data_IF_587654783511
#
_entry.id   IF_587654783511
#
_cell.length_a   1.000
_cell.length_b   1.000
_cell.length_c   1.000
_cell.angle_alpha   90.00
_cell.angle_beta   90.00
_cell.angle_gamma   90.00
#
_symmetry.space_group_name_H-M   'P 1'
#
loop_
_entity.id
_entity.type
_entity.pdbx_description
1 polymer ?
#
# COMPACT_ATOMS: atom_id res chain seq x y z
N UNK A 1 -29.67 16.88 -33.84
CA UNK A 1 -30.36 15.13 -33.46
C UNK A 1 -31.82 15.34 -32.45
N UNK A 2 -32.99 15.98 -32.50
CA UNK A 2 -34.47 15.84 -31.66
C UNK A 2 -34.90 14.15 -31.62
N UNK A 3 -33.79 13.43 -30.80
CA UNK A 3 -34.71 12.29 -30.19
C UNK A 3 -35.85 12.47 -29.75
N UNK A 4 -37.08 11.68 -30.51
CA UNK A 4 -38.34 11.42 -30.12
C UNK A 4 -38.53 10.16 -29.58
N UNK A 5 -38.86 10.22 -28.56
CA UNK A 5 -39.88 9.30 -27.46
C UNK A 5 -41.04 8.23 -28.82
N UNK A 6 -41.21 7.06 -28.87
CA UNK A 6 -42.28 6.78 -29.11
C UNK A 6 -43.23 6.26 -27.75
N UNK A 7 -44.95 6.91 -27.90
CA UNK A 7 -45.62 6.70 -27.00
C UNK A 7 -46.30 7.74 -26.80
N UNK A 8 -46.13 8.90 -27.00
CA UNK A 8 -46.94 10.15 -26.65
C UNK A 8 -46.42 11.66 -26.96
N UNK A 9 -47.72 11.91 -27.63
CA UNK A 9 -47.80 13.22 -28.57
C UNK A 9 -46.77 14.48 -27.73
N UNK A 10 -46.42 14.58 -27.55
CA UNK A 10 -45.86 15.60 -26.80
C UNK A 10 -44.07 16.27 -27.53
N UNK A 11 -43.65 17.39 -27.58
CA UNK A 11 -42.84 17.79 -28.54
C UNK A 11 -41.68 18.13 -27.22
N UNK A 12 -42.16 18.52 -26.03
CA UNK A 12 -41.10 18.85 -24.74
C UNK A 12 -41.52 18.14 -23.71
N UNK A 13 -40.34 17.74 -22.73
CA UNK A 13 -40.92 16.95 -21.58
C UNK A 13 -40.00 17.62 -20.48
N UNK A 14 -39.81 17.78 -19.33
CA UNK A 14 -39.02 18.31 -17.97
C UNK A 14 -37.92 17.22 -18.40
N UNK A 15 -37.10 17.84 -18.03
CA UNK A 15 -35.38 16.96 -17.66
C UNK A 15 -35.81 15.97 -16.62
N UNK A 16 -36.43 16.40 -15.46
CA UNK A 16 -36.86 15.44 -14.25
C UNK A 16 -37.96 14.10 -15.04
N UNK A 17 -38.76 14.29 -15.97
CA UNK A 17 -39.51 13.39 -16.33
C UNK A 17 -38.45 12.19 -17.41
N UNK A 18 -37.89 13.14 -18.19
CA UNK A 18 -37.02 11.85 -18.50
C UNK A 18 -36.42 10.97 -18.00
N UNK A 19 -35.61 11.88 -16.84
CA UNK A 19 -34.91 10.69 -16.05
C UNK A 19 -35.78 9.67 -15.07
N UNK A 20 -36.61 9.71 -14.73
CA UNK A 20 -37.57 9.30 -14.20
C UNK A 20 -38.05 8.09 -14.89
N UNK A 21 -37.86 7.69 -16.20
CA UNK A 21 -38.38 7.34 -17.15
C UNK A 21 -37.31 6.19 -17.61
N UNK A 22 -36.07 6.75 -17.88
CA UNK A 22 -34.69 6.49 -17.77
C UNK A 22 -34.20 5.13 -17.03
N UNK A 23 -34.67 5.83 -15.48
CA UNK A 23 -34.47 5.00 -14.26
C UNK A 23 -35.02 3.77 -14.60
N UNK A 24 -37.15 4.15 -14.25
CA UNK A 24 -37.85 3.04 -15.08
C UNK A 24 -37.20 1.82 -15.92
N UNK A 25 -37.24 2.42 -16.86
CA UNK A 25 -36.24 0.93 -17.87
C UNK A 25 -34.92 0.71 -17.52
N UNK A 26 -34.63 1.24 -16.74
CA UNK A 26 -33.00 0.54 -15.97
C UNK A 26 -33.56 -0.38 -15.14
N UNK A 27 -34.51 -0.27 -14.60
CA UNK A 27 -34.65 -0.92 -13.72
C UNK A 27 -35.38 -2.74 -14.11
N UNK A 28 -36.26 -1.95 -15.04
CA UNK A 28 -37.09 -2.92 -15.64
C UNK A 28 -35.97 -4.00 -16.91
N UNK A 29 -34.89 -3.70 -17.22
CA UNK A 29 -34.04 -4.13 -17.65
C UNK A 29 -33.15 -5.01 -17.32
N UNK A 30 -32.65 -4.58 -15.62
CA UNK A 30 -32.16 -5.29 -14.60
C UNK A 30 -33.00 -6.25 -13.89
N UNK A 31 -33.96 -6.38 -13.67
CA UNK A 31 -35.16 -7.60 -13.74
C UNK A 31 -34.91 -6.92 -11.91
N UNK A 32 -34.65 -5.63 -11.21
CA UNK A 32 -34.96 -5.17 -9.81
C UNK A 32 -36.16 -4.71 -9.86
N UNK A 33 -37.34 -5.35 -9.30
CA UNK A 33 -38.09 -4.11 -8.60
C UNK A 33 -37.82 -4.00 -7.71
N UNK A 34 -38.20 -2.37 -7.11
CA UNK A 34 -37.49 -1.81 -6.22
C UNK A 34 -38.86 -2.54 -5.08
N UNK A 35 -38.52 -2.88 -3.91
CA UNK A 35 -39.23 -3.48 -2.81
C UNK A 35 -39.27 -1.92 -1.96
N UNK A 36 -40.66 -1.61 -2.22
CA UNK A 36 -41.03 -0.52 -1.53
C UNK A 36 -41.67 -1.31 0.20
N UNK A 37 -41.06 -0.93 1.25
CA UNK A 37 -40.79 -1.16 2.40
C UNK A 37 -42.34 -0.96 2.71
N UNK A 38 -43.39 -1.90 3.44
CA UNK A 38 -44.09 -1.63 4.73
C UNK A 38 -44.36 -3.31 5.06
N UNK A 39 -44.17 -3.24 6.44
CA UNK A 39 -44.07 -4.64 7.22
C UNK A 39 -45.27 -6.21 7.65
N UNK A 40 -44.76 -7.00 7.90
CA UNK A 40 -45.06 -7.91 8.67
C UNK A 40 -45.95 -9.41 7.90
N UNK A 41 -46.11 -10.75 7.88
CA UNK A 41 -46.71 -11.51 7.79
C UNK A 41 -46.41 -12.77 7.49
N UNK A 42 -45.39 -13.46 8.32
CA UNK A 42 -45.50 -15.06 8.66
C UNK A 42 -45.51 -16.14 6.97
N UNK A 43 -44.41 -16.73 7.11
CA UNK A 43 -44.42 -18.49 7.08
C UNK A 43 -44.76 -19.07 5.75
N UNK A 44 -44.28 -20.17 4.96
CA UNK A 44 -43.45 -21.50 5.84
C UNK A 44 -42.81 -21.77 4.32
N UNK A 45 -41.89 -22.97 4.29
CA UNK A 45 -41.11 -23.12 3.05
C UNK A 45 -41.19 -23.88 1.69
N UNK A 46 -40.44 -24.13 0.43
CA UNK A 46 -40.15 -25.34 0.22
C UNK A 46 -38.88 -25.93 -0.39
N UNK A 47 -38.49 -27.19 0.15
CA UNK A 47 -37.45 -28.19 0.09
C UNK A 47 -37.41 -28.04 -1.32
N UNK A 48 -36.35 -28.56 -2.18
CA UNK A 48 -36.24 -29.48 -3.06
C UNK A 48 -34.64 -29.90 -3.09
N UNK A 49 -34.70 -31.42 -2.62
CA UNK A 49 -33.04 -31.94 -3.28
C UNK A 49 -32.66 -31.82 -4.61
N UNK A 50 -31.20 -31.97 -4.23
CA UNK A 50 -30.01 -32.90 -5.52
C UNK A 50 -29.08 -32.79 -4.82
N UNK A 51 -28.47 -34.15 -4.94
CA UNK A 51 -27.34 -34.60 -4.25
C UNK A 51 -26.28 -34.66 -5.54
N UNK A 52 -25.00 -34.85 -5.51
CA UNK A 52 -23.91 -34.33 -6.36
C UNK A 52 -23.79 -35.44 -7.38
N UNK A 53 -22.59 -35.00 -8.59
CA UNK A 53 -21.82 -35.65 -9.28
C UNK A 53 -20.11 -34.96 -9.23
N UNK A 54 -19.51 -35.68 -9.08
CA UNK A 54 -18.37 -35.73 -8.11
C UNK A 54 -16.95 -34.84 -9.65
N UNK A 55 -16.19 -34.32 -8.93
CA UNK A 55 -15.26 -33.95 -9.78
C UNK A 55 -13.85 -33.66 -9.07
N UNK A 56 -13.19 -34.82 -8.49
CA UNK A 56 -12.06 -34.61 -7.68
C UNK A 56 -10.77 -33.87 -7.88
N UNK A 57 -10.47 -33.19 -6.63
CA UNK A 57 -8.42 -33.24 -6.58
C UNK A 57 -8.61 -33.14 -4.45
N UNK A 58 -7.77 -33.71 -4.36
CA UNK A 58 -7.24 -34.01 -2.54
C UNK A 58 -6.88 -32.90 -2.13
N UNK A 59 -6.98 -32.13 -0.81
CA UNK A 59 -6.19 -31.74 -0.09
C UNK A 59 -6.50 -31.00 1.30
N UNK A 60 -6.63 -31.98 2.55
CA UNK A 60 -6.43 -31.37 3.52
C UNK A 60 -7.99 -31.43 4.33
N UNK A 61 -9.24 -32.16 4.33
CA UNK A 61 -9.92 -31.93 5.55
C UNK A 61 -9.14 -32.12 6.80
N UNK A 62 -9.60 -30.33 7.31
CA UNK A 62 -9.46 -30.47 8.64
C UNK A 62 -11.02 -30.13 9.23
N UNK A 63 -11.59 -31.23 9.63
CA UNK A 63 -13.21 -31.16 10.06
C UNK A 63 -13.02 -30.38 11.25
N UNK A 64 -13.34 -29.11 10.99
CA UNK A 64 -14.09 -28.20 12.04
C UNK A 64 -15.53 -28.42 11.73
N UNK A 65 -16.49 -29.16 13.21
CA UNK A 65 -18.20 -29.48 12.95
C UNK A 65 -18.49 -28.28 12.35
N UNK A 66 -19.65 -28.92 11.22
CA UNK A 66 -20.69 -28.03 10.72
C UNK A 66 -21.69 -27.75 12.19
N UNK A 67 -20.92 -27.02 13.27
CA UNK A 67 -21.79 -25.63 14.05
C UNK A 67 -22.27 -24.64 13.34
N UNK A 68 -23.41 -24.46 12.58
CA UNK A 68 -24.06 -23.03 11.85
C UNK A 68 -23.81 -21.96 13.22
N UNK A 69 -22.35 -21.47 13.00
CA UNK A 69 -22.04 -20.41 13.49
C UNK A 69 -23.39 -18.86 13.72
N UNK A 70 -23.62 -18.75 14.87
CA UNK A 70 -24.99 -17.31 14.64
C UNK A 70 -24.06 -16.81 13.20
N UNK A 71 -25.36 -15.68 12.57
CA UNK A 71 -24.77 -14.79 11.63
C UNK A 71 -24.65 -13.78 12.39
N UNK A 72 -23.57 -13.37 12.42
CA UNK A 72 -23.73 -11.76 13.82
C UNK A 72 -23.13 -10.43 13.22
N UNK A 73 -23.05 -11.33 11.73
CA UNK A 73 -22.70 -9.82 10.87
C UNK A 73 -24.02 -9.79 9.76
N UNK A 74 -24.74 -8.32 9.66
CA UNK A 74 -25.39 -7.80 8.77
C UNK A 74 -24.94 -8.22 7.61
N UNK A 75 -25.39 -8.74 6.44
CA UNK A 75 -25.10 -8.73 4.88
C UNK A 75 -24.50 -7.77 4.15
N UNK A 76 -24.78 -6.72 4.41
CA UNK A 76 -23.66 -5.19 3.96
C UNK A 76 -22.51 -5.18 4.73
N UNK A 77 -22.38 -6.02 6.00
CA UNK A 77 -21.19 -5.86 6.13
C UNK A 77 -19.91 -7.00 5.98
N UNK A 78 -20.68 -8.37 5.88
CA UNK A 78 -20.49 -9.35 5.70
C UNK A 78 -19.73 -8.72 3.59
N UNK A 79 -20.15 -8.26 3.10
CA UNK A 79 -20.00 -7.91 1.33
C UNK A 79 -18.63 -6.44 1.86
N UNK A 80 -18.58 -5.66 2.49
CA UNK A 80 -17.95 -4.64 3.32
C UNK A 80 -16.84 -5.49 3.37
N UNK A 81 -16.79 -6.16 4.18
CA UNK A 81 -15.27 -6.73 4.01
C UNK A 81 -14.75 -7.82 3.46
N UNK A 82 -15.46 -8.36 2.54
CA UNK A 82 -15.37 -9.01 1.24
C UNK A 82 -14.71 -8.79 0.47
N UNK A 83 -15.13 -7.47 0.11
CA UNK A 83 -14.50 -6.33 -0.98
C UNK A 83 -13.63 -5.54 -0.85
N UNK A 84 -13.10 -5.27 0.98
CA UNK A 84 -11.97 -4.71 1.63
C UNK A 84 -10.81 -6.00 1.65
N UNK A 85 -10.99 -7.11 1.24
CA UNK A 85 -9.62 -8.28 1.23
C UNK A 85 -9.95 -8.64 -0.14
N UNK A 86 -10.31 -7.92 -1.17
CA UNK A 86 -10.58 -8.13 -2.56
C UNK A 86 -11.03 -9.74 -2.93
N UNK A 87 -11.90 -9.93 -2.03
CA UNK A 87 -12.50 -11.64 -2.25
C UNK A 87 -14.10 -11.35 -2.96
N UNK A 88 -14.52 -12.55 -3.74
CA UNK A 88 -15.71 -12.26 -4.56
C UNK A 88 -17.10 -11.64 -3.38
N UNK A 89 -17.78 -11.41 -3.66
CA UNK A 89 -18.80 -10.80 -2.45
C UNK A 89 -20.34 -11.84 -2.36
N UNK A 90 -19.45 -12.97 -3.57
CA UNK A 90 -20.89 -14.25 -3.85
C UNK A 90 -20.24 -15.30 -4.93
N UNK A 91 -20.19 -16.50 -4.19
CA UNK A 91 -19.74 -17.63 -5.58
C UNK A 91 -21.08 -17.92 -5.52
N UNK A 92 -20.75 -19.03 -6.85
CA UNK A 92 -21.91 -19.27 -7.61
C UNK A 92 -22.40 -20.54 -6.91
N UNK A 93 -23.97 -20.83 -6.27
CA UNK A 93 -24.81 -21.51 -5.43
C UNK A 93 -24.70 -21.37 -4.38
N UNK A 94 -23.50 -20.03 -3.86
CA UNK A 94 -23.35 -19.65 -2.13
C UNK A 94 -24.52 -19.00 -1.55
N UNK A 95 -25.06 -19.49 -0.86
CA UNK A 95 -26.37 -18.69 0.29
C UNK A 95 -25.38 -17.72 1.17
N UNK A 96 -25.99 -16.71 1.50
CA UNK A 96 -25.57 -15.03 2.56
C UNK A 96 -24.82 -16.14 3.71
N UNK A 97 -25.58 -16.51 3.96
CA UNK A 97 -24.80 -17.70 5.33
C UNK A 97 -23.67 -17.83 4.86
N UNK A 98 -23.71 -18.82 4.07
CA UNK A 98 -22.34 -18.99 3.36
C UNK A 98 -21.29 -18.49 3.32
N UNK A 99 -21.56 -17.03 2.44
CA UNK A 99 -20.53 -16.24 2.39
C UNK A 99 -20.04 -15.54 3.48
N UNK A 100 -20.89 -15.51 4.74
CA UNK A 100 -20.48 -15.01 6.63
C UNK A 100 -19.35 -16.14 6.61
N UNK A 101 -19.89 -17.72 6.65
CA UNK A 101 -18.88 -18.55 6.93
C UNK A 101 -16.98 -18.56 6.07
N UNK A 102 -17.80 -18.27 4.99
CA UNK A 102 -16.20 -18.02 3.97
C UNK A 102 -14.98 -16.83 4.71
N UNK A 103 -16.09 -15.21 4.67
CA UNK A 103 -15.80 -14.24 5.84
C UNK A 103 -14.71 -14.30 6.29
N UNK A 104 -15.63 -15.12 7.50
CA UNK A 104 -15.32 -15.87 8.79
C UNK A 104 -13.81 -16.83 8.96
N UNK A 105 -13.67 -17.56 8.04
CA UNK A 105 -12.68 -18.50 7.23
C UNK A 105 -11.35 -17.86 7.40
N UNK A 106 -11.70 -16.46 5.92
CA UNK A 106 -10.77 -15.86 5.80
C UNK A 106 -10.08 -14.24 6.42
N UNK A 107 -11.20 -14.50 7.24
CA UNK A 107 -10.56 -13.69 9.14
C UNK A 107 -9.65 -14.16 10.17
N UNK A 108 -10.61 -15.52 10.20
CA UNK A 108 -9.13 -16.66 10.58
C UNK A 108 -7.72 -16.75 10.35
N UNK A 109 -7.92 -17.23 9.04
CA UNK A 109 -6.45 -17.39 8.29
C UNK A 109 -5.85 -16.36 7.92
N UNK A 110 -6.21 -14.90 8.04
CA UNK A 110 -5.44 -13.95 7.67
C UNK A 110 -6.05 -12.89 8.21
N UNK A 111 -5.35 -13.02 9.70
CA UNK A 111 -5.78 -11.52 10.53
C UNK A 111 -5.44 -10.51 10.21
N UNK A 112 -6.11 -9.63 9.85
CA UNK A 112 -5.84 -8.02 9.30
C UNK A 112 -4.70 -7.42 10.85
N UNK A 113 -3.92 -7.52 10.16
CA UNK A 113 -2.84 -6.42 10.88
C UNK A 113 -2.66 -5.02 10.44
N UNK A 114 -2.92 -4.65 8.98
CA UNK A 114 -3.12 -3.66 8.48
C UNK A 114 -3.99 -2.24 8.10
N UNK A 115 -4.97 -3.01 8.96
CA UNK A 115 -6.58 -1.77 8.62
C UNK A 115 -6.49 -0.61 9.78
N UNK A 116 -5.56 0.07 9.23
CA UNK A 116 -5.46 1.17 9.73
C UNK A 116 -4.18 2.56 10.11
N UNK A 117 -2.96 1.50 9.95
CA UNK A 117 -1.76 1.52 10.11
C UNK A 117 -1.21 1.99 8.65
N UNK A 118 -1.64 1.27 7.75
CA UNK A 118 -1.58 1.66 6.31
C UNK A 118 -2.38 3.29 5.61
N UNK A 119 -3.34 2.82 5.95
CA UNK A 119 -4.20 4.54 5.83
C UNK A 119 -3.84 5.72 6.63
N UNK A 120 -3.62 5.57 7.84
CA UNK A 120 -3.12 6.39 8.96
C UNK A 120 -1.78 7.13 8.50
N UNK A 121 -0.96 5.87 7.80
CA UNK A 121 0.74 6.35 7.89
C UNK A 121 0.33 6.92 6.10
N UNK A 122 -0.45 6.37 5.35
CA UNK A 122 -0.83 7.00 4.23
C UNK A 122 -1.19 8.74 4.16
N UNK A 123 -2.07 8.71 5.65
CA UNK A 123 -2.78 10.10 5.36
C UNK A 123 -2.05 11.05 5.93
N UNK A 124 -0.95 10.66 7.41
CA UNK A 124 0.12 11.15 7.65
C UNK A 124 0.92 11.48 6.26
N UNK A 125 1.43 10.87 5.58
CA UNK A 125 2.52 10.91 4.40
C UNK A 125 1.62 11.96 3.22
N UNK A 126 0.67 11.95 3.22
CA UNK A 126 -0.48 12.99 2.31
C UNK A 126 -0.70 14.44 2.97
N UNK A 127 -0.21 14.24 4.22
CA UNK A 127 -0.66 15.57 5.29
C UNK A 127 0.64 16.44 5.04
N UNK A 128 2.04 15.38 5.37
CA UNK A 128 3.38 16.12 5.47
C UNK A 128 3.52 16.56 4.40
N UNK A 129 3.05 16.00 2.95
CA UNK A 129 3.46 16.01 0.87
C UNK A 129 2.16 17.73 1.08
N UNK A 130 1.10 17.41 1.42
CA UNK A 130 0.52 18.69 1.50
C UNK A 130 0.93 19.74 2.36
N UNK A 131 1.69 20.04 3.91
CA UNK A 131 2.28 20.90 4.52
C UNK A 131 3.79 21.31 3.52
N UNK A 132 4.58 20.57 2.75
CA UNK A 132 5.62 20.53 2.42
C UNK A 132 5.56 21.22 0.89
N UNK A 133 4.12 21.02 0.48
CA UNK A 133 3.53 21.80 -1.05
C UNK A 133 3.48 23.17 -0.62
N UNK A 134 2.99 23.35 0.62
CA UNK A 134 2.41 24.47 1.02
C UNK A 134 3.37 25.27 1.11
N UNK A 135 4.47 25.01 1.37
CA UNK A 135 5.75 25.74 2.11
C UNK A 135 6.65 26.02 0.70
N UNK A 136 6.54 24.64 -0.42
CA UNK A 136 7.38 25.37 -1.27
C UNK A 136 6.50 26.44 -2.20
N UNK A 137 5.36 26.46 -2.15
CA UNK A 137 4.50 27.28 -2.70
C UNK A 137 4.57 28.75 -2.37
N UNK A 138 5.04 28.89 -1.01
CA UNK A 138 5.14 29.93 0.05
C UNK A 138 6.82 30.34 -0.32
N UNK A 139 7.51 29.57 -0.60
CA UNK A 139 8.98 29.92 -0.44
C UNK A 139 9.38 30.51 -1.74
N UNK A 140 8.48 30.47 -2.67
CA UNK A 140 9.90 30.64 -4.21
C UNK A 140 9.99 31.80 -4.44
N UNK A 141 11.28 32.88 -3.81
CA UNK A 141 11.69 33.43 -4.26
C UNK A 141 12.24 33.11 -6.15
N UNK A 142 11.93 34.27 -6.93
CA UNK A 142 12.40 33.55 -8.60
C UNK A 142 13.75 34.18 -9.10
N UNK A 143 14.48 32.69 -8.36
CA UNK A 143 15.96 32.78 -8.51
C UNK A 143 16.64 31.66 -8.01
N UNK A 144 17.10 30.68 -10.15
CA UNK A 144 18.06 29.74 -10.02
C UNK A 144 17.51 27.99 -9.30
N UNK A 145 16.87 27.79 -10.45
CA UNK A 145 15.95 26.26 -10.20
C UNK A 145 16.98 25.33 -10.03
N UNK A 146 18.24 25.41 -11.14
CA UNK A 146 18.83 23.88 -11.34
C UNK A 146 19.61 23.30 -10.22
N UNK A 147 19.92 23.94 -9.11
CA UNK A 147 20.74 23.22 -8.26
C UNK A 147 20.04 22.91 -6.76
N UNK A 148 18.90 23.91 -6.81
CA UNK A 148 18.00 23.58 -5.58
C UNK A 148 17.42 22.37 -4.47
N UNK A 149 17.59 21.44 -5.86
CA UNK A 149 17.42 20.21 -5.38
C UNK A 149 18.13 18.99 -5.23
N UNK A 150 19.50 19.43 -5.33
CA UNK A 150 20.55 18.31 -5.48
C UNK A 150 20.77 18.08 -3.93
N UNK A 151 21.36 17.20 -4.37
CA UNK A 151 22.00 16.53 -2.37
C UNK A 151 23.25 17.25 -2.51
N UNK A 152 23.88 17.27 -1.32
CA UNK A 152 25.48 17.20 -1.22
C UNK A 152 25.94 16.25 -1.14
N UNK A 153 27.25 15.96 -2.22
CA UNK A 153 28.02 14.90 -2.39
C UNK A 153 29.28 15.33 -1.78
N UNK A 154 29.58 14.14 -1.16
CA UNK A 154 30.66 14.20 -0.44
C UNK A 154 31.47 13.30 -1.13
N UNK A 155 32.35 13.80 -2.08
CA UNK A 155 33.04 12.77 -2.69
C UNK A 155 34.57 12.76 -1.74
N UNK A 156 34.70 11.58 -1.47
CA UNK A 156 35.64 10.78 -0.99
C UNK A 156 35.93 9.83 -1.81
N UNK A 157 37.15 10.74 -2.83
CA UNK A 157 37.87 10.16 -3.68
C UNK A 157 37.83 8.00 -3.73
N UNK A 158 36.66 7.36 -3.63
CA UNK A 158 37.45 6.20 -3.08
C UNK A 158 36.50 5.12 -4.17
N UNK A 159 37.48 4.34 -4.20
CA UNK A 159 36.89 3.58 -5.93
C UNK A 159 36.29 2.09 -4.99
N UNK A 160 35.44 1.65 -5.88
CA UNK A 160 34.62 0.38 -5.50
C UNK A 160 36.24 -0.99 -5.21
N UNK A 161 37.02 -0.60 -6.35
CA UNK A 161 38.24 -1.33 -6.17
C UNK A 161 39.33 -1.25 -4.90
N UNK A 162 39.19 0.25 -4.41
CA UNK A 162 39.93 0.24 -2.99
C UNK A 162 39.14 -0.10 -1.82
N UNK A 163 37.66 -0.29 -2.11
CA UNK A 163 37.13 -0.46 -0.65
C UNK A 163 36.82 -2.23 -0.76
N UNK A 164 37.04 -3.01 -2.11
CA UNK A 164 37.35 -4.19 -2.20
C UNK A 164 38.64 -4.76 -1.47
N UNK A 165 39.51 -4.04 -1.69
CA UNK A 165 41.25 -4.19 -1.07
C UNK A 165 41.21 -4.01 0.06
N UNK A 166 40.50 -2.78 0.97
CA UNK A 166 40.22 -2.99 1.77
C UNK A 166 39.59 -3.95 3.00
N UNK A 167 38.43 -4.35 2.14
CA UNK A 167 37.73 -5.39 2.41
C UNK A 167 38.13 -6.75 2.83
N UNK A 168 39.00 -6.96 2.69
CA UNK A 168 40.10 -8.15 2.64
C UNK A 168 41.16 -8.38 3.71
N UNK A 169 40.91 -6.62 3.91
CA UNK A 169 41.50 -6.65 5.66
C UNK A 169 40.84 -6.18 6.61
N UNK A 170 39.48 -6.06 6.37
CA UNK A 170 38.58 -6.17 7.32
C UNK A 170 38.68 -7.12 8.33
N UNK A 171 38.53 -6.85 9.54
CA UNK A 171 38.37 -8.24 10.95
C UNK A 171 39.67 -8.84 10.83
N UNK A 172 40.89 -8.57 10.42
CA UNK A 172 41.71 -8.99 10.54
C UNK A 172 42.22 -8.69 11.78
N UNK A 173 42.06 -7.78 12.96
CA UNK A 173 42.31 -7.92 14.31
C UNK A 173 42.65 -6.46 14.67
N UNK A 174 43.17 -5.41 14.02
CA UNK A 174 43.22 -4.11 14.07
C UNK A 174 41.83 -3.45 14.00
N UNK A 175 41.46 -3.32 15.03
CA UNK A 175 39.72 -2.65 15.43
C UNK A 175 40.00 -0.68 15.22
N UNK A 176 41.03 -0.24 15.22
CA UNK A 176 41.39 1.46 14.49
C UNK A 176 40.58 0.99 13.30
N UNK A 177 41.76 0.26 12.29
CA UNK A 177 41.83 0.06 11.56
C UNK A 177 40.01 -0.12 10.84
N UNK A 178 39.95 -1.17 11.30
CA UNK A 178 38.71 -2.02 10.92
C UNK A 178 37.12 -0.40 10.83
N UNK A 179 37.22 0.53 12.15
CA UNK A 179 36.75 0.89 11.93
C UNK A 179 36.71 2.54 11.19
N UNK A 180 37.97 2.58 10.73
CA UNK A 180 38.32 3.64 9.58
C UNK A 180 37.67 3.00 7.68
N UNK A 181 37.57 1.99 7.91
CA UNK A 181 37.12 1.10 6.94
C UNK A 181 36.18 1.17 6.62
N UNK A 182 35.14 0.91 7.73
CA UNK A 182 33.79 0.91 8.00
C UNK A 182 32.78 2.11 7.92
N UNK A 183 33.88 2.96 7.94
CA UNK A 183 33.36 4.92 8.16
C UNK A 183 33.58 4.93 6.16
N UNK A 184 34.74 4.60 5.81
CA UNK A 184 35.32 4.82 4.54
C UNK A 184 34.35 3.99 4.02
N UNK A 185 33.51 2.75 4.00
CA UNK A 185 32.90 2.22 3.12
C UNK A 185 31.21 2.81 3.24
N UNK A 186 30.55 3.62 4.74
CA UNK A 186 29.12 4.12 4.52
C UNK A 186 29.22 5.11 4.32
N UNK A 187 30.27 6.24 4.19
CA UNK A 187 30.20 7.42 3.19
C UNK A 187 30.37 7.46 1.96
N UNK A 188 31.00 6.26 1.38
CA UNK A 188 31.33 6.11 0.39
C UNK A 188 29.74 5.63 -0.50
N UNK A 189 29.31 4.44 0.47
CA UNK A 189 27.59 4.03 0.08
C UNK A 189 26.63 5.26 0.11
N UNK A 190 26.82 6.11 0.85
CA UNK A 190 25.56 7.21 1.17
C UNK A 190 26.14 8.72 0.04
N UNK A 191 27.60 8.09 -0.86
CA UNK A 191 27.96 9.45 -1.29
C UNK A 191 27.55 8.72 -3.19
N UNK A 192 27.55 7.58 -3.38
CA UNK A 192 27.27 7.00 -4.31
C UNK A 192 25.63 7.23 -4.47
N UNK A 193 24.85 6.38 -3.58
CA UNK A 193 23.35 7.02 -3.80
C UNK A 193 22.89 8.75 -3.97
N UNK A 194 23.69 9.48 -3.12
CA UNK A 194 23.19 11.08 -3.35
C UNK A 194 23.84 11.25 -5.20
N UNK A 195 24.95 10.87 -5.59
CA UNK A 195 24.64 11.09 -6.98
C UNK A 195 24.34 10.55 -7.72
N UNK A 196 24.01 8.89 -7.66
CA UNK A 196 22.12 8.51 -8.59
C UNK A 196 21.09 9.73 -8.11
N UNK A 197 20.86 10.05 -7.21
CA UNK A 197 19.70 11.13 -6.72
C UNK A 197 19.61 11.91 -8.01
N UNK A 198 20.92 12.44 -7.68
CA UNK A 198 21.20 14.01 -8.26
C UNK A 198 21.54 13.79 -9.97
N UNK A 199 21.70 12.28 -10.64
CA UNK A 199 22.13 12.43 -12.23
C UNK A 199 20.91 12.37 -12.72
N UNK A 200 19.45 12.19 -11.75
CA UNK A 200 18.29 12.04 -12.70
C UNK A 200 18.06 13.04 -13.08
N UNK A 201 17.23 13.23 -13.87
CA UNK A 201 16.76 14.27 -15.09
C UNK A 201 15.77 15.30 -14.20
N UNK A 202 15.88 16.71 -14.06
CA UNK A 202 14.92 17.62 -13.24
C UNK A 202 13.55 18.05 -12.79
N UNK A 203 13.37 17.00 -14.03
CA UNK A 203 11.51 17.03 -13.81
C UNK A 203 11.61 15.95 -13.00
N UNK A 204 12.12 14.79 -12.62
CA UNK A 204 12.12 13.76 -12.06
C UNK A 204 12.57 13.96 -10.53
N UNK A 205 13.70 14.83 -10.53
CA UNK A 205 14.18 15.00 -8.96
C UNK A 205 12.91 16.44 -8.33
N UNK A 206 12.42 16.88 -9.12
CA UNK A 206 11.41 18.30 -9.12
C UNK A 206 10.19 17.26 -8.28
N UNK A 207 9.98 15.91 -8.70
CA UNK A 207 8.55 15.42 -8.97
C UNK A 207 8.50 14.87 -7.21
N UNK A 208 7.14 14.74 -6.87
CA UNK A 208 6.74 14.46 -5.58
C UNK A 208 7.77 13.29 -5.32
N UNK A 209 7.78 12.13 -5.69
CA UNK A 209 8.67 10.80 -5.65
C UNK A 209 10.31 11.84 -5.50
N UNK A 210 10.74 12.44 -6.49
CA UNK A 210 12.24 12.82 -6.38
C UNK A 210 12.52 13.37 -5.06
N UNK A 211 11.67 14.23 -4.64
CA UNK A 211 11.95 15.37 -3.66
C UNK A 211 12.30 14.27 -2.64
N UNK A 212 10.66 13.35 -1.99
CA UNK A 212 10.54 12.09 -1.39
C UNK A 212 11.79 11.11 -0.99
N UNK A 213 13.01 10.60 -1.99
CA UNK A 213 13.60 10.21 -2.18
C UNK A 213 14.93 10.79 -1.96
N UNK A 214 15.08 12.13 -2.08
CA UNK A 214 16.19 12.82 -1.63
C UNK A 214 15.88 13.35 -0.15
N UNK A 215 14.72 13.22 0.39
CA UNK A 215 14.60 13.19 1.62
C UNK A 215 14.67 12.34 2.66
N UNK A 216 14.45 11.21 1.88
CA UNK A 216 15.05 9.99 3.16
C UNK A 216 16.64 9.50 3.30
N UNK A 217 17.31 9.93 1.78
CA UNK A 217 18.46 10.17 2.05
C UNK A 217 19.11 10.77 2.89
N UNK A 218 18.51 12.01 2.60
CA UNK A 218 18.93 13.25 3.77
C UNK A 218 18.95 12.87 5.26
N UNK A 219 17.94 12.09 5.51
CA UNK A 219 17.10 11.78 6.65
C UNK A 219 17.95 10.41 7.15
N UNK A 220 18.32 9.37 5.89
CA UNK A 220 19.91 8.39 6.46
C UNK A 220 20.78 8.74 7.15
N UNK A 221 21.63 9.78 6.16
CA UNK A 221 22.20 10.67 6.66
C UNK A 221 22.74 11.13 8.11
N UNK A 222 21.60 11.47 8.45
CA UNK A 222 21.26 12.23 9.72
C UNK A 222 21.30 11.24 10.67
N UNK A 223 20.77 9.91 10.71
CA UNK A 223 20.26 9.08 11.26
C UNK A 223 21.94 8.08 11.85
N UNK A 224 22.36 8.10 10.67
CA UNK A 224 23.96 7.79 10.68
C UNK A 224 25.15 8.59 11.69
N UNK A 225 24.63 10.03 11.66
CA UNK A 225 25.73 10.82 12.30
C UNK A 225 26.52 9.72 13.82
N UNK A 226 25.62 9.53 14.56
CA UNK A 226 25.57 9.20 16.00
C UNK A 226 26.85 7.69 15.55
N UNK A 227 26.41 7.03 14.61
CA UNK A 227 27.29 5.98 14.65
C UNK A 227 28.63 6.56 14.02
N UNK A 228 28.92 7.11 13.01
CA UNK A 228 29.82 8.18 12.58
C UNK A 228 30.96 8.44 13.59
N UNK A 229 30.21 9.21 14.61
CA UNK A 229 30.57 9.96 15.87
C UNK A 229 31.52 8.65 16.68
N UNK A 230 30.89 7.59 17.04
CA UNK A 230 31.56 6.56 17.88
C UNK A 230 32.38 6.05 16.41
N UNK A 231 32.60 5.54 15.82
CA UNK A 231 33.50 5.26 14.84
C UNK A 231 34.37 6.19 14.71
N UNK A 232 34.76 7.39 14.65
CA UNK A 232 35.71 8.32 14.80
C UNK A 232 36.18 8.68 16.17
N UNK A 233 35.40 8.07 17.11
CA UNK A 233 35.83 8.20 18.38
C UNK A 233 36.91 6.98 18.88
N UNK A 234 36.44 6.06 18.03
CA UNK A 234 37.29 4.77 18.55
C UNK A 234 36.63 3.65 19.63
N UNK A 235 35.27 4.14 20.08
CA UNK A 235 34.56 3.43 20.95
C UNK A 235 32.91 2.87 20.59
N UNK A 236 33.20 2.43 19.50
CA UNK A 236 31.98 1.45 19.31
C UNK A 236 32.08 0.07 19.49
N UNK A 237 30.75 -0.73 20.06
CA UNK A 237 30.72 -1.34 20.72
C UNK A 237 30.92 -2.49 19.80
N UNK A 238 31.95 -4.13 20.52
CA UNK A 238 32.83 -5.00 19.57
C UNK A 238 31.82 -5.75 18.86
N UNK A 239 31.06 -5.96 19.48
CA UNK A 239 29.48 -6.93 18.96
C UNK A 239 28.82 -6.02 17.99
N UNK A 240 28.43 -4.79 18.10
CA UNK A 240 28.37 -3.83 16.77
C UNK A 240 29.50 -3.90 15.23
N UNK A 241 30.20 -3.70 15.84
CA UNK A 241 31.65 -3.72 14.74
C UNK A 241 31.57 -4.95 13.97
N UNK A 242 31.32 -5.68 15.20
CA UNK A 242 31.69 -7.14 14.26
C UNK A 242 30.32 -7.46 13.12
N UNK A 243 29.31 -7.27 13.69
CA UNK A 243 28.30 -7.33 12.90
C UNK A 243 27.88 -6.49 11.74
N UNK A 244 28.57 -5.49 11.96
CA UNK A 244 28.61 -4.31 10.57
C UNK A 244 30.14 -4.78 9.79
N UNK A 245 31.35 -5.38 10.58
CA UNK A 245 31.96 -5.72 9.53
C UNK A 245 31.47 -7.30 8.84
N UNK A 246 30.86 -8.13 9.33
CA UNK A 246 29.98 -9.25 8.58
C UNK A 246 28.74 -8.76 7.54
N UNK A 247 28.82 -7.60 7.20
CA UNK A 247 27.34 -7.04 6.55
C UNK A 247 28.59 -6.43 5.00
N UNK A 248 29.75 -6.10 5.83
CA UNK A 248 30.35 -5.43 4.81
C UNK A 248 31.56 -6.68 3.65
N UNK A 249 31.82 -7.17 4.50
CA UNK A 249 32.81 -7.93 3.91
C UNK A 249 31.94 -9.29 2.93
#
# INVERSE_FOLDING_TARGET
>A
MIRTFPGENKKYFKRSELAKKEEEAYFERCGYKPINEKPSGEIQPKEEDQKPLTSSNPVLELELAEEKLPMTLSRQEVIRRLRERGEPIRLFGETDYDAFQRLRKIEILTPEVNKGLRNDLKAALDKIDQQYLNEIVGGQEPGEEDTQNDLKVHEENTTIEELEALGESLGKGDDHKDMDIITKFLKFLLGVWAKELNAREDYVKRSVQGKLNSATQKQTESYLRPLFRKLRKRNLPADIKESITDIIK
#
